data_IF_009303844517
#
_entry.id   IF_009303844517
#
_cell.length_a   1.000
_cell.length_b   1.000
_cell.length_c   1.000
_cell.angle_alpha   90.00
_cell.angle_beta   90.00
_cell.angle_gamma   90.00
#
_symmetry.space_group_name_H-M   'P 1'
#
loop_
_entity.id
_entity.type
_entity.pdbx_description
1 polymer ?
#
# COMPACT_ATOMS: atom_id res chain seq x y z
N UNK A 1 5.78 18.48 -16.09
CA UNK A 1 6.79 17.39 -15.90
C UNK A 1 7.16 16.49 -17.49
N UNK A 2 8.06 16.39 -17.97
CA UNK A 2 8.40 15.10 -18.63
C UNK A 2 8.76 13.69 -18.54
N UNK A 3 8.26 13.09 -18.55
CA UNK A 3 9.12 11.38 -18.14
C UNK A 3 10.06 10.92 -19.25
N UNK A 4 10.82 10.79 -19.23
CA UNK A 4 12.18 10.41 -20.32
C UNK A 4 12.06 8.82 -20.40
N UNK A 5 11.77 8.40 -18.98
CA UNK A 5 13.28 6.57 -18.65
C UNK A 5 11.74 5.95 -18.43
N UNK A 6 11.99 4.91 -19.04
CA UNK A 6 10.70 3.39 -19.27
C UNK A 6 11.85 2.18 -18.47
N UNK A 7 13.22 2.13 -18.58
CA UNK A 7 13.89 1.07 -18.52
C UNK A 7 13.37 0.21 -17.12
N UNK A 8 12.70 0.63 -16.40
CA UNK A 8 12.26 -0.28 -14.93
C UNK A 8 10.87 -0.25 -15.02
N UNK A 9 9.94 -0.08 -16.26
CA UNK A 9 8.39 -0.63 -16.61
C UNK A 9 8.24 -1.91 -16.33
N UNK A 10 6.99 -2.08 -15.35
CA UNK A 10 6.94 -4.10 -15.46
C UNK A 10 5.57 -3.91 -15.50
N UNK A 11 4.64 -4.88 -15.89
CA UNK A 11 3.37 -5.41 -16.24
C UNK A 11 3.19 -5.70 -15.06
N UNK A 12 2.01 -6.07 -14.39
CA UNK A 12 1.41 -6.04 -12.79
C UNK A 12 0.27 -7.14 -13.54
N UNK A 13 0.05 -8.47 -12.55
CA UNK A 13 -0.69 -9.26 -13.53
C UNK A 13 -2.44 -8.67 -12.74
N UNK A 14 -3.33 -8.73 -13.58
CA UNK A 14 -4.37 -7.73 -13.64
C UNK A 14 -5.25 -8.29 -12.37
N UNK A 15 -5.12 -9.67 -11.35
CA UNK A 15 -5.22 -9.88 -10.12
C UNK A 15 -4.20 -9.27 -9.05
N UNK A 16 -3.08 -9.32 -9.53
CA UNK A 16 -2.46 -8.13 -8.47
C UNK A 16 -2.68 -6.91 -8.62
N UNK A 17 -3.20 -5.94 -9.75
CA UNK A 17 -3.35 -5.15 -9.65
C UNK A 17 -4.59 -4.29 -9.15
N UNK A 18 -5.77 -5.41 -9.40
CA UNK A 18 -7.29 -4.93 -8.52
C UNK A 18 -6.64 -5.12 -6.91
N UNK A 19 -6.44 -6.41 -6.67
CA UNK A 19 -6.32 -6.64 -5.43
C UNK A 19 -5.18 -5.44 -4.86
N UNK A 20 -4.11 -4.73 -5.40
CA UNK A 20 -3.60 -3.60 -4.89
C UNK A 20 -4.52 -2.73 -4.69
N UNK A 21 -5.60 -2.53 -5.84
CA UNK A 21 -6.42 -1.26 -5.57
C UNK A 21 -7.38 -1.35 -4.67
N UNK A 22 -7.74 -2.78 -4.10
CA UNK A 22 -8.41 -2.96 -2.74
C UNK A 22 -7.71 -2.41 -1.42
N UNK A 23 -6.28 -3.11 -1.64
CA UNK A 23 -5.36 -2.47 -0.93
C UNK A 23 -4.89 -0.69 -0.62
N UNK A 24 -5.02 -0.42 -1.73
CA UNK A 24 -5.17 1.30 -1.64
C UNK A 24 -6.49 1.94 -0.73
N UNK A 25 -7.67 1.50 -1.58
CA UNK A 25 -8.89 1.66 -0.97
C UNK A 25 -8.66 1.34 1.19
N UNK A 26 -8.10 0.26 1.45
CA UNK A 26 -8.22 0.04 2.68
C UNK A 26 -7.03 0.99 3.36
N UNK A 27 -5.75 1.51 3.05
CA UNK A 27 -5.04 2.28 3.38
C UNK A 27 -6.05 3.66 3.47
N UNK A 28 -6.14 4.59 2.41
CA UNK A 28 -7.35 5.62 1.87
C UNK A 28 -8.41 5.72 3.21
N UNK A 29 -8.77 4.36 3.58
CA UNK A 29 -9.89 4.89 4.46
C UNK A 29 -9.62 4.25 5.65
N UNK A 30 -8.49 4.16 6.25
CA UNK A 30 -7.98 3.94 7.45
C UNK A 30 -8.75 2.77 8.13
N UNK A 31 -8.92 1.25 7.19
CA UNK A 31 -9.38 0.35 7.49
C UNK A 31 -8.74 -0.81 7.24
N UNK A 32 -8.22 -1.33 8.68
CA UNK A 32 -7.57 -2.22 9.13
C UNK A 32 -7.75 -3.60 9.00
N UNK A 33 -9.50 -3.72 8.73
CA UNK A 33 -9.98 -5.41 8.48
C UNK A 33 -9.86 -5.38 7.24
N UNK A 34 -9.62 -4.53 5.84
CA UNK A 34 -9.70 -4.63 4.85
C UNK A 34 -8.08 -4.75 4.15
N UNK A 35 -7.31 -3.87 5.20
CA UNK A 35 -6.05 -4.07 4.57
C UNK A 35 -5.17 -5.88 4.82
N UNK A 36 -6.04 -6.19 5.93
CA UNK A 36 -5.51 -7.68 6.40
C UNK A 36 -5.85 -8.46 5.39
N UNK A 37 -7.39 -8.33 4.81
CA UNK A 37 -7.92 -9.36 3.59
C UNK A 37 -7.09 -9.18 2.24
N UNK A 38 -6.94 -7.70 2.05
CA UNK A 38 -6.18 -7.30 0.74
C UNK A 38 -4.58 -7.64 0.63
N UNK A 39 -4.03 -8.28 2.16
CA UNK A 39 -2.88 -8.83 2.05
C UNK A 39 -3.21 -10.31 1.52
N UNK A 40 -3.80 -10.90 2.20
CA UNK A 40 -4.07 -12.35 1.83
C UNK A 40 -4.42 -12.57 0.15
N UNK A 41 -5.42 -11.82 -0.15
CA UNK A 41 -6.10 -11.72 -2.04
C UNK A 41 -4.12 -11.27 -2.61
N UNK A 42 -3.51 -10.55 -2.46
CA UNK A 42 -1.85 -10.06 -3.03
C UNK A 42 -0.71 -11.87 -2.42
N UNK A 43 -1.69 -12.46 -1.86
CA UNK A 43 -0.50 -13.83 -1.77
C UNK A 43 0.41 -12.84 -0.77
N UNK A 44 0.52 -12.14 0.41
CA UNK A 44 1.50 -11.90 0.96
C UNK A 44 0.92 -12.57 2.42
N UNK A 45 2.09 -13.56 2.63
CA UNK A 45 1.55 -14.54 3.86
C UNK A 45 2.36 -13.89 5.02
N UNK A 46 1.68 -13.37 6.57
CA UNK A 46 2.10 -12.75 7.47
C UNK A 46 1.72 -13.76 8.50
N UNK A 47 2.92 -13.85 9.26
CA UNK A 47 2.16 -14.19 10.91
C UNK A 47 2.31 -13.22 11.99
N UNK A 48 1.15 -13.38 12.79
CA UNK A 48 1.21 -12.34 13.92
C UNK A 48 1.72 -13.03 15.27
N UNK A 49 2.71 -12.31 15.63
CA UNK A 49 2.85 -13.06 17.33
C UNK A 49 2.27 -12.19 18.38
N UNK A 50 0.78 -11.14 18.14
CA UNK A 50 0.88 -9.88 19.14
C UNK A 50 -0.97 -9.89 18.62
N UNK A 51 -1.35 -9.44 20.34
CA UNK A 51 -2.82 -9.17 20.25
C UNK A 51 -3.40 -7.71 19.91
N UNK A 52 -3.09 -7.57 19.11
CA UNK A 52 -3.26 -6.07 18.00
C UNK A 52 -3.28 -6.17 16.62
N UNK A 53 -2.83 -7.87 16.51
CA UNK A 53 -2.48 -8.02 14.68
C UNK A 53 -3.25 -7.22 13.64
N UNK A 54 -4.76 -6.92 13.47
CA UNK A 54 -4.93 -5.51 12.65
C UNK A 54 -4.45 -4.55 12.28
N UNK A 55 -4.46 -4.19 13.68
CA UNK A 55 -3.83 -2.72 13.93
C UNK A 55 -2.14 -2.44 13.53
N UNK A 56 -1.41 -3.89 13.58
CA UNK A 56 -0.27 -4.47 13.24
C UNK A 56 0.42 -4.07 12.17
N UNK A 57 -0.99 -4.26 11.25
CA UNK A 57 -1.16 -5.36 10.07
C UNK A 57 -1.28 -4.26 8.95
N UNK A 58 -2.25 -2.68 9.58
CA UNK A 58 -2.36 -1.81 9.26
C UNK A 58 -1.41 -1.21 9.29
N UNK A 59 -0.66 -0.71 10.30
CA UNK A 59 0.37 -0.13 10.33
C UNK A 59 1.73 -0.43 9.33
N UNK A 60 1.64 -2.03 9.10
CA UNK A 60 2.71 -2.46 8.33
C UNK A 60 2.34 -2.35 6.56
N UNK A 61 0.49 -1.94 6.38
CA UNK A 61 0.79 -1.81 4.77
C UNK A 61 0.96 -0.38 4.79
N UNK A 62 0.55 0.34 5.72
CA UNK A 62 1.29 2.16 5.43
C UNK A 62 2.45 1.93 5.18
N UNK A 63 2.82 1.63 5.96
CA UNK A 63 4.74 1.20 6.06
C UNK A 63 5.62 0.73 5.10
N UNK A 64 4.64 -0.11 4.22
CA UNK A 64 5.03 -0.62 2.86
C UNK A 64 4.82 -0.15 1.72
N UNK A 65 3.29 0.52 1.79
CA UNK A 65 2.43 1.10 0.46
C UNK A 65 1.86 1.81 0.35
N UNK A 66 2.44 3.18 1.03
CA UNK A 66 2.11 4.49 1.40
C UNK A 66 3.11 5.35 1.57
N UNK A 67 3.30 6.49 1.04
CA UNK A 67 4.25 7.60 1.11
C UNK A 67 4.31 8.29 2.23
N UNK A 68 3.44 8.24 3.01
CA UNK A 68 2.97 9.13 4.64
C UNK A 68 4.01 8.72 5.45
N UNK A 69 4.73 9.45 5.82
CA UNK A 69 4.81 9.21 7.38
C UNK A 69 4.18 9.67 8.68
N UNK A 70 4.31 8.38 9.34
CA UNK A 70 3.46 8.89 11.06
C UNK A 70 3.64 10.36 11.47
N UNK A 71 3.20 10.63 11.99
CA UNK A 71 3.41 11.86 12.62
C UNK A 71 4.39 12.29 13.75
N UNK A 72 5.31 13.27 13.42
CA UNK A 72 6.61 13.18 14.04
C UNK A 72 7.65 12.42 13.66
N UNK A 73 7.55 10.80 13.12
CA UNK A 73 8.48 10.51 12.28
C UNK A 73 9.11 10.85 11.48
N UNK A 74 10.20 11.40 10.88
CA UNK A 74 11.18 11.77 9.98
C UNK A 74 11.37 10.94 9.06
N UNK A 75 11.90 9.98 9.55
CA UNK A 75 12.34 8.49 8.89
C UNK A 75 12.01 7.23 9.53
N UNK A 76 11.60 6.69 8.23
CA UNK A 76 11.14 4.60 9.09
C UNK A 76 12.80 4.36 9.53
N UNK A 77 12.55 3.89 10.65
CA UNK A 77 13.72 3.12 10.98
C UNK A 77 13.06 1.25 11.22
N UNK A 78 12.90 0.65 10.08
CA UNK A 78 12.54 -0.73 9.94
C UNK A 78 12.91 -1.55 11.00
N UNK A 79 14.13 -1.61 11.69
CA UNK A 79 14.99 -2.27 12.44
C UNK A 79 14.59 -2.18 13.82
N UNK A 80 13.86 -0.61 14.38
CA UNK A 80 13.46 -0.47 15.43
C UNK A 80 13.05 -1.28 16.59
N UNK A 81 12.82 -1.50 17.61
CA UNK A 81 12.16 -2.75 18.53
C UNK A 81 10.65 -2.77 18.11
N UNK A 82 10.29 -1.40 18.17
CA UNK A 82 8.63 -0.90 17.82
C UNK A 82 8.15 -1.46 16.67
N UNK A 83 9.12 -1.66 15.47
CA UNK A 83 8.94 -1.54 14.31
C UNK A 83 7.64 -3.14 13.82
N UNK A 84 6.81 -2.54 13.24
CA UNK A 84 5.62 -3.76 12.86
C UNK A 84 6.27 -4.98 11.98
N UNK A 85 7.03 -4.36 11.35
CA UNK A 85 8.17 -6.15 10.76
C UNK A 85 8.60 -7.12 11.82
N UNK A 86 8.92 -6.62 13.05
CA UNK A 86 9.06 -7.49 14.38
C UNK A 86 7.97 -8.04 15.19
N UNK A 87 6.75 -7.76 14.89
CA UNK A 87 5.75 -7.96 15.18
C UNK A 87 4.46 -9.23 14.21
N UNK A 88 5.01 -8.49 13.01
CA UNK A 88 3.90 -9.19 12.27
C UNK A 88 5.47 -9.64 11.24
N UNK A 89 5.94 -11.22 10.77
CA UNK A 89 6.80 -11.61 10.37
C UNK A 89 6.24 -12.00 8.96
N UNK A 90 6.67 -10.94 7.75
CA UNK A 90 6.35 -11.77 6.36
C UNK A 90 7.12 -13.15 6.02
N UNK A 91 6.08 -13.79 5.17
CA UNK A 91 7.13 -15.10 5.44
C UNK A 91 6.72 -15.43 3.87
N UNK A 92 5.97 -14.99 2.97
CA UNK A 92 5.90 -15.35 1.42
C UNK A 92 5.76 -13.49 1.66
N UNK A 93 6.23 -13.05 0.00
CA UNK A 93 6.05 -11.84 -0.70
C UNK A 93 5.96 -12.29 -2.36
N UNK A 94 4.81 -11.93 -3.01
CA UNK A 94 4.60 -12.37 -4.43
C UNK A 94 6.09 -11.46 -5.05
N UNK A 95 6.46 -11.37 -6.13
CA UNK A 95 8.06 -11.25 -6.47
C UNK A 95 6.92 -10.03 -7.81
N UNK A 96 6.63 -9.93 -8.17
CA UNK A 96 5.46 -8.81 -8.63
C UNK A 96 5.34 -7.74 -8.07
N UNK A 97 5.05 -7.51 -6.96
CA UNK A 97 4.65 -6.96 -5.51
C UNK A 97 6.09 -5.99 -5.65
N UNK A 98 7.01 -6.69 -5.54
CA UNK A 98 8.42 -5.54 -5.00
C UNK A 98 8.64 -4.73 -6.04
N UNK A 99 8.26 -4.83 -7.45
CA UNK A 99 8.54 -3.14 -8.42
C UNK A 99 7.30 -2.26 -7.83
N UNK A 100 6.41 -2.63 -7.19
CA UNK A 100 5.24 -1.69 -6.66
C UNK A 100 5.95 -1.33 -5.02
N UNK A 101 6.61 -2.52 -4.13
CA UNK A 101 7.14 -1.67 -2.88
C UNK A 101 8.24 -0.89 -3.74
N UNK A 102 9.42 -1.00 -4.25
CA UNK A 102 10.08 -0.23 -4.34
C UNK A 102 10.06 1.27 -5.01
N UNK A 103 9.12 1.13 -5.81
CA UNK A 103 8.11 2.67 -6.39
C UNK A 103 7.84 3.36 -5.55
N UNK A 104 7.11 2.82 -4.35
CA UNK A 104 6.34 3.59 -3.06
C UNK A 104 7.66 3.92 -2.94
N UNK A 105 8.55 2.77 -1.89
CA UNK A 105 9.58 3.54 -1.18
C UNK A 105 10.05 4.86 -2.30
N UNK A 106 10.55 4.80 -2.90
CA UNK A 106 11.55 5.58 -3.96
C UNK A 106 11.23 7.09 -3.78
N UNK A 107 9.38 7.13 -4.19
CA UNK A 107 8.38 8.40 -4.06
C UNK A 107 8.26 8.65 -2.95
N UNK A 108 8.09 7.51 -1.49
CA UNK A 108 8.40 8.69 -0.03
C UNK A 108 9.99 8.62 -0.11
N UNK A 109 11.08 8.22 -0.25
CA UNK A 109 12.14 9.01 -0.40
C UNK A 109 12.42 10.71 -1.04
N UNK A 110 11.67 10.84 -2.04
CA UNK A 110 11.42 11.92 -2.94
C UNK A 110 10.81 12.86 -1.92
N UNK A 111 9.65 12.68 -1.82
CA UNK A 111 8.85 13.79 -0.77
C UNK A 111 9.40 13.62 0.50
N UNK A 112 10.32 12.90 1.01
CA UNK A 112 10.85 13.37 2.25
C UNK A 112 11.69 14.37 1.96
N UNK A 113 12.73 14.11 0.65
CA UNK A 113 13.86 14.84 0.24
C UNK A 113 12.84 16.49 0.16
N UNK A 114 11.92 16.60 -0.47
CA UNK A 114 11.31 17.62 -1.06
C UNK A 114 10.66 18.38 -0.01
N UNK A 115 10.82 17.84 1.57
CA UNK A 115 9.68 18.34 2.48
C UNK A 115 8.58 18.25 2.73
N UNK A 116 7.82 17.22 1.83
CA UNK A 116 6.95 16.60 1.50
C UNK A 116 6.07 15.36 2.23
N UNK A 117 4.56 15.71 3.02
CA UNK A 117 4.29 14.75 3.75
C UNK A 117 3.02 14.16 3.33
N UNK A 118 2.36 13.45 2.36
CA UNK A 118 1.73 12.90 1.81
C UNK A 118 1.29 11.10 1.19
N UNK A 119 0.00 11.05 1.40
CA UNK A 119 -0.19 9.70 1.22
C UNK A 119 -0.65 9.44 -0.11
N UNK A 120 0.42 8.99 -1.38
CA UNK A 120 0.16 8.51 -2.32
C UNK A 120 -1.16 7.77 -2.49
N UNK A 121 -1.28 6.51 -1.40
CA UNK A 121 -2.86 5.96 -1.26
C UNK A 121 -4.70 6.82 -1.28
N UNK A 122 -4.06 8.12 -0.17
CA UNK A 122 -4.98 8.77 -0.52
C UNK A 122 -5.42 9.23 -1.87
N UNK A 123 -4.15 9.93 -2.68
CA UNK A 123 -4.52 10.16 -3.94
C UNK A 123 -5.06 9.28 -5.18
N UNK A 124 -4.67 7.43 -4.86
CA UNK A 124 -4.61 7.13 -5.80
C UNK A 124 -6.18 6.24 -5.52
N UNK A 125 -6.96 6.78 -4.33
CA UNK A 125 -8.55 6.58 -4.10
C UNK A 125 -9.31 6.25 -5.50
N UNK A 126 -9.07 7.41 -6.08
CA UNK A 126 -9.94 7.66 -7.63
C UNK A 126 -9.58 6.38 -8.35
N UNK A 127 -8.51 6.43 -8.38
CA UNK A 127 -7.70 5.52 -9.64
C UNK A 127 -8.57 3.93 -9.46
N UNK A 128 -8.05 3.36 -8.12
CA UNK A 128 -8.63 2.14 -7.36
C UNK A 128 -10.11 2.18 -8.01
N UNK A 129 -10.78 2.87 -7.43
CA UNK A 129 -12.07 2.87 -7.40
C UNK A 129 -12.92 2.90 -8.54
N UNK A 130 -11.81 3.58 -9.56
CA UNK A 130 -12.26 3.16 -10.97
C UNK A 130 -11.47 1.87 -11.65
N UNK A 131 -10.33 2.00 -10.97
CA UNK A 131 -9.89 0.12 -11.77
C UNK A 131 -11.12 -1.01 -11.08
N UNK A 132 -11.31 -0.34 -10.04
CA UNK A 132 -12.21 -2.00 -9.51
C UNK A 132 -13.70 -1.89 -9.95
N UNK A 133 -14.01 -0.41 -9.97
CA UNK A 133 -15.44 -0.30 -10.54
C UNK A 133 -15.56 -0.87 -12.49
N UNK A 134 -14.61 -0.46 -13.11
CA UNK A 134 -14.30 -1.43 -14.42
C UNK A 134 -14.28 -2.77 -14.92
N UNK A 135 -13.88 -3.26 -13.47
CA UNK A 135 -13.33 -5.04 -12.73
C UNK A 135 -14.97 -5.80 -12.34
N UNK A 136 -16.12 -4.51 -12.10
CA UNK A 136 -17.36 -5.03 -11.47
C UNK A 136 -17.02 -5.54 -10.16
N UNK A 137 -15.52 -5.35 -9.36
CA UNK A 137 -15.52 -5.55 -7.84
C UNK A 137 -15.41 -4.50 -7.20
N UNK A 138 -15.69 -3.37 -7.61
CA UNK A 138 -16.27 -2.19 -6.73
C UNK A 138 -17.80 -2.53 -5.89
N UNK A 139 -17.68 -2.36 -4.22
CA UNK A 139 -18.59 -2.45 -3.33
C UNK A 139 -19.42 -0.95 -3.08
N UNK A 140 -18.83 0.17 -3.71
CA UNK A 140 -19.09 1.55 -3.12
C UNK A 140 -20.62 2.16 -3.82
N UNK A 141 -20.91 2.94 -3.23
CA UNK A 141 -21.91 3.71 -4.29
C UNK A 141 -21.33 4.03 -5.13
N UNK A 142 -21.71 3.64 -6.57
CA UNK A 142 -21.29 4.54 -7.80
C UNK A 142 -21.25 5.70 -7.65
N UNK A 143 -20.41 6.51 -7.98
CA UNK A 143 -19.54 7.82 -8.40
C UNK A 143 -20.23 7.91 -9.47
N UNK A 144 -21.62 8.30 -10.09
CA UNK A 144 -22.45 8.82 -10.98
C UNK A 144 -21.10 10.28 -11.67
N UNK A 145 -20.16 9.97 -12.37
CA UNK A 145 -19.42 10.97 -12.96
C UNK A 145 -20.66 11.92 -14.12
N UNK A 146 -20.83 13.23 -13.44
CA UNK A 146 -22.02 13.92 -13.55
C UNK A 146 -20.78 14.48 -15.12
#
# INVERSE_FOLDING_TARGET
VALLDYGQVKDLPEELRLGYANLVLAIANGDPVRASESYRELGIDTLSNCENEQQEMFKLAQTMFDTKLPPGVKMLQPFSEDSSIKKIAVQAFPEELFSILRTVHLLRGLSVGLGLNYSCAEQWRPIAEEALSQAGRFKGAAVTLA
#
